data_IF_628169066100
#
_entry.id   IF_628169066100
#
_cell.length_a   1.000
_cell.length_b   1.000
_cell.length_c   1.000
_cell.angle_alpha   90.00
_cell.angle_beta   90.00
_cell.angle_gamma   90.00
#
_symmetry.space_group_name_H-M   'P 1'
#
loop_
_entity.id
_entity.type
_entity.pdbx_description
1 polymer ?
#
# COMPACT_ATOMS: atom_id res chain seq x y z
N UNK A 1 25.90 -12.40 -0.61
CA UNK A 1 24.39 -12.64 0.15
C UNK A 1 23.65 -11.97 -0.72
N UNK A 2 22.76 -12.65 -1.15
CA UNK A 2 21.43 -11.95 -1.81
C UNK A 2 20.59 -11.44 -1.13
N UNK A 3 19.90 -9.90 -1.57
CA UNK A 3 18.79 -9.57 -0.88
C UNK A 3 17.44 -9.70 -1.51
N UNK A 4 16.41 -9.62 -1.19
CA UNK A 4 15.17 -9.58 -1.58
C UNK A 4 15.08 -7.98 -0.95
N UNK A 5 13.67 -7.09 -1.73
CA UNK A 5 13.33 -6.31 -1.25
C UNK A 5 11.46 -6.24 -1.38
N UNK A 6 11.02 -6.41 -0.10
CA UNK A 6 9.73 -6.97 0.43
C UNK A 6 8.50 -5.67 0.46
N UNK A 7 7.62 -6.00 0.43
CA UNK A 7 6.61 -4.79 0.42
C UNK A 7 5.50 -5.56 1.08
N UNK A 8 4.57 -5.10 1.81
CA UNK A 8 3.14 -5.52 2.07
C UNK A 8 2.02 -4.65 1.74
N UNK A 9 1.03 -5.05 1.33
CA UNK A 9 0.27 -4.24 0.81
C UNK A 9 -1.70 -4.53 0.74
N UNK A 10 -1.74 -3.55 0.53
CA UNK A 10 -3.78 -3.90 0.49
C UNK A 10 -4.22 -3.32 -0.29
N UNK A 11 -4.14 -4.40 -2.01
CA UNK A 11 -4.11 -4.16 -3.24
C UNK A 11 -6.16 -3.08 -3.32
N UNK A 12 -5.99 -1.80 -3.51
CA UNK A 12 -7.89 -1.79 -3.59
C UNK A 12 -8.55 -2.40 -4.97
N UNK A 13 -9.18 -3.25 -4.76
CA UNK A 13 -10.57 -4.18 -5.23
C UNK A 13 -11.13 -3.46 -6.52
N UNK A 14 -11.19 -4.05 -7.54
CA UNK A 14 -12.38 -3.86 -8.26
C UNK A 14 -13.61 -3.22 -7.82
N UNK A 15 -14.60 -1.82 -8.63
CA UNK A 15 -13.83 -1.68 -9.80
C UNK A 15 -13.11 -0.36 -9.18
N UNK A 16 -12.70 -0.08 -8.04
CA UNK A 16 -11.92 0.87 -8.02
C UNK A 16 -10.21 1.24 -7.97
N UNK A 17 -10.02 -0.34 -8.12
CA UNK A 17 -8.80 -0.22 -8.03
C UNK A 17 -7.84 0.17 -10.01
N UNK A 18 -8.83 -1.08 -10.64
CA UNK A 18 -8.40 -0.17 -11.64
C UNK A 18 -8.85 1.17 -12.36
N UNK A 19 -10.02 1.49 -11.65
CA UNK A 19 -10.72 2.99 -12.08
C UNK A 19 -9.26 4.34 -11.26
N UNK A 20 -8.44 3.65 -10.27
CA UNK A 20 -7.98 5.14 -9.57
C UNK A 20 -6.17 4.32 -10.92
N UNK A 21 -6.03 2.84 -11.19
CA UNK A 21 -4.74 3.12 -11.84
C UNK A 21 -4.81 3.65 -13.50
N UNK A 22 -5.78 3.74 -14.07
CA UNK A 22 -6.62 4.27 -15.20
C UNK A 22 -6.30 5.90 -14.97
N UNK A 23 -6.53 6.49 -13.90
CA UNK A 23 -6.10 7.48 -13.40
C UNK A 23 -4.58 7.78 -13.80
N UNK A 24 -4.35 6.86 -12.72
CA UNK A 24 -2.83 6.86 -12.40
C UNK A 24 -1.60 6.92 -13.69
N UNK A 25 -1.75 6.05 -14.78
CA UNK A 25 -1.72 5.79 -15.81
C UNK A 25 -1.57 7.03 -16.87
N UNK A 26 -2.79 7.91 -16.71
CA UNK A 26 -3.40 8.53 -17.81
C UNK A 26 -2.52 9.94 -17.08
N UNK A 27 -2.48 10.06 -16.00
CA UNK A 27 -1.84 11.45 -15.63
C UNK A 27 -0.24 11.43 -15.54
N UNK A 28 0.01 10.40 -15.31
CA UNK A 28 1.62 10.25 -15.23
C UNK A 28 2.37 9.81 -16.46
N UNK A 29 1.40 9.12 -17.43
CA UNK A 29 2.04 8.73 -19.12
C UNK A 29 3.42 7.67 -18.79
N UNK A 30 3.54 6.70 -17.18
CA UNK A 30 3.77 5.82 -17.09
C UNK A 30 3.81 4.73 -17.16
N UNK A 31 4.10 3.38 -17.02
CA UNK A 31 3.42 2.16 -16.58
C UNK A 31 3.94 2.23 -15.07
N UNK A 32 2.68 2.06 -14.63
CA UNK A 32 2.12 1.20 -12.90
C UNK A 32 3.13 0.61 -12.71
N UNK A 33 4.58 0.33 -11.57
CA UNK A 33 4.96 -0.83 -11.07
C UNK A 33 4.07 -1.32 -10.48
N UNK A 34 2.65 -1.21 -9.44
CA UNK A 34 1.97 -1.80 -8.85
C UNK A 34 0.93 -1.34 -8.93
N UNK A 35 -0.17 -2.24 -8.41
CA UNK A 35 -1.73 -1.69 -8.39
C UNK A 35 -1.78 -0.70 -7.43
N UNK A 36 -3.22 0.21 -7.56
CA UNK A 36 -3.33 1.20 -6.22
C UNK A 36 -3.34 0.32 -5.19
N UNK A 37 -3.08 0.95 -4.18
CA UNK A 37 -2.77 0.03 -2.74
C UNK A 37 -2.76 1.01 -1.76
N UNK A 38 -2.94 0.20 -0.50
CA UNK A 38 -2.94 0.92 0.81
C UNK A 38 -1.25 -0.02 0.96
N UNK A 39 -0.45 0.81 1.59
CA UNK A 39 0.97 0.26 2.29
C UNK A 39 1.12 0.30 3.56
N UNK A 40 1.01 -1.10 3.86
CA UNK A 40 1.31 -2.20 5.55
C UNK A 40 2.91 -1.58 5.78
N UNK A 41 3.21 -2.31 5.09
CA UNK A 41 5.22 -2.00 5.16
C UNK A 41 5.84 -2.16 3.49
N UNK A 42 6.73 -0.56 3.80
CA UNK A 42 7.23 0.06 2.85
C UNK A 42 8.42 -0.76 2.22
N UNK A 43 8.90 -0.88 0.90
CA UNK A 43 10.14 -1.19 0.37
C UNK A 43 11.11 -1.22 1.55
N UNK A 44 11.38 -2.69 1.79
CA UNK A 44 12.57 -3.28 3.18
C UNK A 44 13.31 -4.43 2.44
N UNK A 45 14.66 -3.86 2.66
CA UNK A 45 15.83 -5.09 2.05
C UNK A 45 15.91 -6.14 3.21
N UNK A 46 15.62 -7.07 3.09
CA UNK A 46 15.88 -8.51 3.65
C UNK A 46 16.77 -9.32 2.93
N UNK A 47 17.74 -10.02 3.73
CA UNK A 47 18.75 -11.23 3.34
C UNK A 47 17.48 -12.19 2.76
N UNK A 48 18.22 -12.98 1.52
CA UNK A 48 17.00 -13.23 0.74
C UNK A 48 16.60 -14.78 1.64
N UNK A 49 17.57 -15.13 2.29
CA UNK A 49 17.22 -16.67 3.23
C UNK A 49 16.45 -16.12 4.13
N UNK A 50 15.75 -15.21 4.54
CA UNK A 50 14.54 -14.92 5.71
C UNK A 50 13.28 -14.51 4.45
N UNK A 51 13.67 -14.71 3.53
CA UNK A 51 12.10 -14.45 3.18
C UNK A 51 11.24 -15.59 3.57
N UNK A 52 11.33 -17.07 3.68
CA UNK A 52 10.22 -18.03 4.18
C UNK A 52 9.85 -17.37 5.75
N UNK A 53 10.52 -16.97 6.57
CA UNK A 53 10.58 -16.51 7.61
C UNK A 53 9.91 -15.36 8.10
N UNK A 54 9.73 -14.28 6.84
CA UNK A 54 8.89 -13.12 6.57
C UNK A 54 7.31 -13.72 5.74
N UNK A 55 7.24 -15.13 5.21
CA UNK A 55 5.75 -15.66 4.93
C UNK A 55 5.32 -16.29 6.19
N UNK A 56 6.03 -16.56 7.22
CA UNK A 56 5.42 -17.44 8.30
C UNK A 56 5.11 -16.52 8.73
N UNK A 57 5.98 -15.33 9.65
CA UNK A 57 5.44 -13.87 10.14
C UNK A 57 3.85 -13.52 9.96
N UNK A 58 4.06 -13.24 8.14
CA UNK A 58 3.03 -12.76 7.34
C UNK A 58 1.45 -13.47 7.60
N UNK A 59 1.65 -15.01 7.70
CA UNK A 59 0.36 -15.84 7.72
C UNK A 59 0.09 -15.67 8.90
N UNK A 60 0.59 -15.82 10.33
CA UNK A 60 0.47 -15.21 11.27
C UNK A 60 -0.37 -14.05 11.92
N UNK A 61 0.27 -13.04 11.47
CA UNK A 61 -0.30 -11.82 11.52
C UNK A 61 -1.44 -11.59 10.92
N UNK A 62 -1.19 -12.25 9.36
CA UNK A 62 -3.21 -12.33 8.78
C UNK A 62 -3.72 -13.25 10.14
N UNK A 63 -3.70 -14.28 10.01
CA UNK A 63 -4.83 -15.07 10.55
C UNK A 63 -5.35 -14.52 12.45
N UNK A 64 -4.46 -13.96 13.11
CA UNK A 64 -4.59 -13.44 14.15
C UNK A 64 -5.57 -12.07 13.75
N UNK A 65 -5.88 -11.56 12.84
CA UNK A 65 -6.96 -10.48 12.58
C UNK A 65 -8.06 -10.60 11.59
N UNK A 66 -8.91 -10.20 12.33
CA UNK A 66 -10.30 -10.27 11.83
C UNK A 66 -10.63 -9.16 10.33
N UNK A 67 -10.98 -9.53 9.33
CA UNK A 67 -11.46 -8.13 8.35
C UNK A 67 -12.51 -7.33 9.10
N UNK A 68 -11.98 -6.25 7.74
CA UNK A 68 -12.35 -5.01 8.37
C UNK A 68 -12.94 -4.02 7.23
N UNK A 69 -13.85 -2.94 7.71
CA UNK A 69 -14.05 -2.16 6.38
C UNK A 69 -13.33 -1.07 5.89
N UNK A 70 -12.52 -1.02 4.71
CA UNK A 70 -12.57 0.21 4.38
C UNK A 70 -13.11 0.94 3.75
N UNK A 71 -12.93 2.71 4.35
CA UNK A 71 -13.23 3.50 3.28
C UNK A 71 -12.20 4.74 2.63
N UNK A 72 -12.87 4.92 1.63
CA UNK A 72 -11.45 5.97 0.72
C UNK A 72 -12.09 6.78 0.22
N UNK A 73 -12.00 8.46 0.93
CA UNK A 73 -12.95 9.54 0.44
C UNK A 73 -11.96 10.85 0.60
N UNK A 74 -12.03 11.51 -1.01
CA UNK A 74 -11.34 12.84 -0.99
C UNK A 74 -9.65 12.80 -0.59
N UNK A 75 -9.23 13.68 -1.34
CA UNK A 75 -7.46 13.62 -1.37
C UNK A 75 -6.82 14.68 -0.35
N UNK A 76 -5.49 14.32 -0.22
CA UNK A 76 -4.43 14.42 1.09
C UNK A 76 -3.27 14.97 0.13
N UNK A 77 -2.57 15.46 0.66
CA UNK A 77 -0.75 15.29 0.28
C UNK A 77 0.04 15.49 0.82
N UNK A 78 1.84 15.47 1.07
CA UNK A 78 2.39 15.16 1.44
C UNK A 78 3.24 16.07 1.68
N UNK A 79 3.22 17.03 0.34
CA UNK A 79 3.72 18.81 -0.26
C UNK A 79 3.84 19.72 1.62
N UNK A 80 4.56 20.21 1.67
CA UNK A 80 5.68 20.70 1.10
C UNK A 80 6.84 19.36 0.88
N UNK A 81 6.81 18.49 2.31
CA UNK A 81 7.56 17.55 2.41
C UNK A 81 7.64 16.39 1.76
N UNK A 82 7.38 16.08 0.95
CA UNK A 82 7.28 15.07 -0.31
C UNK A 82 6.28 15.23 -1.46
N UNK A 83 6.42 14.82 -2.81
CA UNK A 83 5.98 15.84 -3.89
C UNK A 83 4.71 14.35 -3.86
N UNK A 84 3.77 14.42 -2.89
CA UNK A 84 2.39 12.93 -3.16
C UNK A 84 1.76 13.26 -3.16
N UNK A 85 0.31 13.24 -4.13
CA UNK A 85 -0.82 13.84 -3.71
C UNK A 85 -1.73 12.06 -3.77
N UNK A 86 -2.56 11.79 -2.58
CA UNK A 86 -2.85 10.50 -2.38
C UNK A 86 -4.70 10.77 -2.23
N UNK A 87 -5.57 9.60 -2.02
CA UNK A 87 -6.68 9.57 -1.81
C UNK A 87 -6.49 9.16 -0.09
N UNK A 88 -7.54 9.69 0.35
CA UNK A 88 -7.43 9.74 1.83
C UNK A 88 -7.96 8.26 2.51
N UNK A 89 -7.78 7.66 3.61
CA UNK A 89 -8.77 6.57 4.53
C UNK A 89 -9.54 7.31 5.55
N UNK A 90 -10.39 7.08 5.52
CA UNK A 90 -11.44 7.85 5.99
C UNK A 90 -12.31 6.90 7.26
N UNK A 91 -12.26 5.18 6.66
CA UNK A 91 -12.72 4.60 7.75
C UNK A 91 -11.89 3.35 7.79
N UNK A 92 -11.45 2.64 9.02
CA UNK A 92 -10.70 1.37 8.90
C UNK A 92 -9.33 1.74 8.92
N UNK A 93 -9.04 2.94 9.63
CA UNK A 93 -7.66 3.66 9.47
C UNK A 93 -7.35 2.71 10.96
N UNK A 94 -7.69 1.98 12.13
CA UNK A 94 -6.71 1.82 13.07
C UNK A 94 -6.79 -0.27 12.77
N UNK A 95 -7.75 -0.57 11.50
CA UNK A 95 -7.50 -2.15 11.29
C UNK A 95 -5.66 -1.81 10.47
N UNK A 96 -5.74 -0.91 9.88
CA UNK A 96 -5.16 -0.90 8.54
C UNK A 96 -3.19 -0.26 10.17
N UNK A 97 -3.36 0.53 10.94
CA UNK A 97 -2.64 0.74 11.53
C UNK A 97 -2.07 -0.34 12.61
N UNK A 98 -3.27 -1.18 12.82
CA UNK A 98 -2.47 -2.19 13.56
C UNK A 98 -2.53 -3.83 12.66
N UNK A 99 -2.19 -3.56 11.68
CA UNK A 99 -1.74 -4.36 10.40
C UNK A 99 -0.42 -4.56 10.24
N UNK A 100 -0.37 -2.93 10.02
CA UNK A 100 0.98 -2.11 9.83
C UNK A 100 1.88 -2.67 10.76
N UNK A 101 1.42 -2.09 12.19
CA UNK A 101 2.02 -2.40 13.68
C UNK A 101 2.77 -4.03 13.27
N UNK A 102 2.24 -4.62 13.64
CA UNK A 102 2.35 -6.53 13.20
C UNK A 102 2.98 -6.42 12.18
N UNK A 103 2.84 -6.31 11.21
CA UNK A 103 3.39 -6.89 10.07
C UNK A 103 4.79 -6.32 9.87
N UNK A 104 4.97 -5.10 10.70
CA UNK A 104 6.53 -4.10 10.63
C UNK A 104 7.48 -4.95 11.91
N UNK A 105 6.86 -6.12 12.73
CA UNK A 105 7.43 -6.59 13.74
C UNK A 105 8.14 -7.64 12.90
N UNK A 106 9.14 -8.31 13.76
CA UNK A 106 9.28 -9.95 13.41
C UNK A 106 10.92 -9.31 12.08
N UNK A 107 10.82 -9.96 11.52
CA UNK A 107 11.51 -10.06 10.14
C UNK A 107 11.84 -9.31 9.49
N UNK A 108 10.23 -8.21 9.44
CA UNK A 108 10.33 -6.79 8.65
C UNK A 108 10.44 -5.78 9.06
N UNK A 109 10.91 -5.82 10.61
CA UNK A 109 11.73 -4.78 11.26
C UNK A 109 12.14 -3.98 10.97
N UNK A 110 11.63 -2.79 11.06
CA UNK A 110 12.45 -1.37 10.92
C UNK A 110 11.76 -0.48 11.36
N UNK A 111 12.31 0.52 11.57
CA UNK A 111 11.99 1.64 12.14
C UNK A 111 11.31 2.94 11.47
N UNK A 112 9.99 3.13 11.67
CA UNK A 112 9.30 4.19 10.55
C UNK A 112 10.24 5.76 10.69
N UNK A 113 10.38 6.41 9.59
CA UNK A 113 10.80 7.61 9.45
C UNK A 113 9.36 8.74 9.57
N UNK A 114 8.56 8.58 9.71
CA UNK A 114 7.27 8.66 9.90
C UNK A 114 6.31 8.01 10.50
N UNK A 115 5.08 8.64 11.66
CA UNK A 115 4.05 8.44 11.85
C UNK A 115 3.23 7.64 10.94
N UNK A 116 3.13 5.88 11.11
CA UNK A 116 2.17 5.31 10.03
C UNK A 116 1.04 6.06 9.60
N UNK A 117 0.41 6.59 7.92
CA UNK A 117 -0.73 7.02 7.60
C UNK A 117 -0.65 6.31 6.93
N UNK A 118 -1.98 5.83 7.00
CA UNK A 118 -3.09 4.80 5.60
C UNK A 118 -3.24 5.47 4.30
N UNK A 119 -3.02 5.83 3.25
CA UNK A 119 -3.52 6.55 2.05
C UNK A 119 -3.02 5.74 0.72
N UNK A 120 -3.85 5.92 -0.34
CA UNK A 120 -3.63 5.59 -1.88
C UNK A 120 -2.79 6.56 -2.09
N UNK A 121 -1.66 6.40 -2.42
CA UNK A 121 -0.69 7.18 -3.59
C UNK A 121 -1.38 7.48 -5.11
N UNK A 122 -1.92 8.50 -5.62
CA UNK A 122 -2.39 8.51 -7.37
C UNK A 122 -1.30 9.24 -7.56
N UNK A 123 -0.38 10.26 -7.25
CA UNK A 123 0.73 11.15 -8.11
C UNK A 123 1.48 10.58 -7.21
N UNK A 124 2.92 10.92 -7.77
CA UNK A 124 4.46 11.19 -7.21
C UNK A 124 5.50 10.96 -7.63
N UNK A 125 6.23 12.54 -7.62
CA UNK A 125 7.05 13.05 -8.11
C UNK A 125 6.71 13.57 -9.57
N UNK A 126 5.55 14.01 -9.52
CA UNK A 126 4.88 14.96 -10.77
C UNK A 126 5.44 16.05 -10.59
N UNK A 127 4.90 17.24 -11.79
CA UNK A 127 5.16 18.71 -11.60
C UNK A 127 4.14 19.14 -10.36
N UNK A 128 4.20 20.44 -9.86
CA UNK A 128 2.98 21.13 -9.22
C UNK A 128 1.46 20.74 -9.89
N UNK A 129 1.67 21.26 -11.00
CA UNK A 129 0.68 21.65 -11.65
C UNK A 129 0.06 20.51 -11.46
N UNK A 130 0.80 18.80 -12.00
CA UNK A 130 -0.29 17.98 -12.29
C UNK A 130 -0.37 17.36 -10.99
N UNK A 131 0.18 17.57 -9.98
CA UNK A 131 -0.17 17.15 -8.00
C UNK A 131 -1.62 17.88 -8.07
N UNK A 132 -1.27 19.25 -8.18
CA UNK A 132 -3.31 20.29 -8.08
C UNK A 132 -3.78 19.38 -9.27
N UNK A 133 -4.03 19.15 -9.89
CA UNK A 133 -4.82 18.68 -11.19
C UNK A 133 -5.22 17.33 -10.25
N UNK A 134 -4.41 16.23 -9.92
CA UNK A 134 -4.53 14.84 -9.31
C UNK A 134 -5.47 15.13 -7.63
N UNK A 135 -5.10 16.50 -6.81
CA UNK A 135 -6.11 16.70 -5.75
C UNK A 135 -7.36 17.11 -6.14
N UNK A 136 -7.06 17.68 -7.06
CA UNK A 136 -8.80 18.04 -7.48
C UNK A 136 -9.54 17.73 -8.15
N UNK A 137 -8.84 16.79 -9.24
CA UNK A 137 -9.89 15.64 -10.37
C UNK A 137 -10.35 14.77 -8.92
N UNK A 138 -9.29 14.08 -7.87
CA UNK A 138 -9.88 13.06 -7.07
C UNK A 138 -10.93 13.76 -5.78
N UNK A 139 -10.49 14.65 -5.40
CA UNK A 139 -11.55 15.35 -4.13
C UNK A 139 -12.77 14.90 -3.64
N UNK A 140 -13.24 14.07 -4.69
CA UNK A 140 -15.17 13.31 -5.12
C UNK A 140 -14.89 12.04 -4.86
N UNK A 141 -13.30 11.51 -5.10
CA UNK A 141 -13.27 10.04 -4.83
C UNK A 141 -13.83 9.23 -3.98
N UNK A 142 -15.02 8.27 -3.98
CA UNK A 142 -15.38 7.60 -2.67
C UNK A 142 -15.12 6.08 -3.13
N UNK A 143 -14.68 5.44 -2.53
CA UNK A 143 -14.68 3.71 -2.54
C UNK A 143 -14.66 3.05 -0.72
N UNK A 144 -15.73 1.89 -1.07
CA UNK A 144 -15.38 1.12 0.52
C UNK A 144 -15.63 0.13 0.07
N UNK A 145 -14.87 -0.78 0.86
CA UNK A 145 -15.16 -2.44 0.60
C UNK A 145 -14.13 -2.87 2.20
N UNK A 146 -14.41 -3.98 2.17
CA UNK A 146 -14.46 -5.28 3.10
C UNK A 146 -12.57 -5.67 3.05
N UNK A 147 -11.51 -5.28 3.21
CA UNK A 147 -10.00 -5.88 3.95
C UNK A 147 -10.59 -7.12 4.61
N UNK A 148 -9.65 -8.70 3.50
CA UNK A 148 -10.06 -9.66 3.66
C UNK A 148 -8.72 -10.62 3.57
N UNK A 149 -7.26 -9.84 3.35
CA UNK A 149 -5.80 -10.82 2.90
C UNK A 149 -5.43 -9.15 2.94
N UNK A 150 -4.22 -9.67 3.44
CA UNK A 150 -2.59 -9.07 2.61
C UNK A 150 -1.48 -9.56 1.99
N UNK A 151 -1.44 -8.75 1.03
CA UNK A 151 -0.46 -9.50 -0.02
C UNK A 151 0.91 -8.90 -0.02
N UNK A 152 2.11 -9.61 -0.19
CA UNK A 152 3.36 -9.68 0.03
C UNK A 152 3.63 -9.38 -1.70
N UNK A 153 4.33 -8.17 -1.61
CA UNK A 153 5.16 -8.62 -2.85
C UNK A 153 6.75 -8.16 -2.68
N UNK A 154 7.34 -8.82 -4.32
CA UNK A 154 8.68 -8.47 -3.98
C UNK A 154 9.01 -7.66 -5.30
N UNK A 155 10.34 -7.32 -5.55
CA UNK A 155 11.14 -6.23 -5.97
C UNK A 155 11.91 -7.52 -7.27
N UNK A 156 11.74 -8.07 -7.51
CA UNK A 156 12.37 -9.08 -8.85
C UNK A 156 13.60 -8.08 -9.54
N UNK A 157 13.84 -8.80 -10.79
CA UNK A 157 14.40 -8.42 -12.04
C UNK A 157 13.68 -7.96 -12.88
N UNK A 158 12.12 -8.49 -12.59
CA UNK A 158 10.87 -7.82 -13.56
C UNK A 158 10.08 -6.82 -13.21
N UNK A 159 10.79 -6.26 -11.75
CA UNK A 159 9.82 -4.85 -11.04
C UNK A 159 9.22 -5.94 -9.83
N UNK A 160 8.07 -5.34 -9.89
CA UNK A 160 7.10 -5.28 -8.60
C UNK A 160 6.35 -6.42 -8.71
N UNK A 161 5.75 -7.76 -8.34
CA UNK A 161 4.83 -8.60 -8.46
C UNK A 161 5.17 -9.49 -7.64
N UNK A 162 3.01 -9.69 -7.29
CA UNK A 162 3.01 -10.21 -6.23
C UNK A 162 3.04 -11.67 -5.79
N UNK A 163 3.81 -11.77 -4.31
CA UNK A 163 4.55 -13.27 -4.16
C UNK A 163 3.32 -14.18 -3.57
N UNK A 164 3.12 -13.41 -2.72
CA UNK A 164 1.54 -14.19 -2.08
C UNK A 164 0.37 -13.37 -0.62
N UNK A 165 -0.52 -13.73 -0.92
CA UNK A 165 -1.86 -13.22 -0.22
C UNK A 165 -2.09 -14.30 0.98
N UNK A 166 -2.66 -13.40 2.10
CA UNK A 166 -2.80 -14.35 2.98
C UNK A 166 -4.19 -13.95 3.73
N UNK A 167 -4.95 -14.50 3.53
CA UNK A 167 -6.59 -14.28 3.74
C UNK A 167 -6.35 -13.68 5.37
N UNK A 168 -7.22 -12.68 5.70
CA UNK A 168 -7.34 -12.37 7.49
C UNK A 168 -8.30 -13.23 8.00
N UNK A 169 -8.06 -14.07 8.92
CA UNK A 169 -8.79 -14.92 9.59
C UNK A 169 -8.66 -15.06 10.69
N UNK A 170 -10.24 -14.29 11.92
CA UNK A 170 -10.89 -15.21 12.38
C UNK A 170 -11.91 -15.35 12.69
#
# INVERSE_FOLDING_TARGET
>A
LTSSTLGVLLPVPAPYGPELDGYRTALSGAVLETPAHITLVPPTDVPADTVPAVVEHLSAVAGACAPFAVRLRGTGTFRPTSPVVFVCVVAGISGCEELARQARSGPLHSTPRFPYHPHVTIAHGLSDAALDKAFDEQASFDAHWWVDGITLYENGSDGWGAVRRFPLGL
#
